data_IF_645755134223
#
_entry.id   IF_645755134223
#
_cell.length_a   1.000
_cell.length_b   1.000
_cell.length_c   1.000
_cell.angle_alpha   90.00
_cell.angle_beta   90.00
_cell.angle_gamma   90.00
#
_symmetry.space_group_name_H-M   'P 1'
#
loop_
_entity.id
_entity.type
_entity.pdbx_description
1 polymer ?
#
# COMPACT_ATOMS: atom_id res chain seq x y z
N UNK A 1 -20.81 -7.13 10.54
CA UNK A 1 -20.62 -5.51 10.41
C UNK A 1 -20.35 -5.07 9.23
N UNK A 2 -21.11 -3.98 8.93
CA UNK A 2 -20.80 -3.18 7.64
C UNK A 2 -20.20 -2.26 8.01
N UNK A 3 -19.02 -2.26 7.44
CA UNK A 3 -17.93 -0.53 8.04
C UNK A 3 -18.21 -0.18 6.78
N UNK A 4 -18.96 1.29 6.61
CA UNK A 4 -19.26 2.42 5.46
C UNK A 4 -18.41 3.12 4.93
N UNK A 5 -17.53 3.62 6.01
CA UNK A 5 -16.72 4.50 5.77
C UNK A 5 -15.25 4.44 6.38
N UNK A 6 -14.33 4.33 6.54
CA UNK A 6 -13.10 5.40 7.34
C UNK A 6 -12.44 6.29 6.72
N UNK A 7 -13.11 7.74 6.99
CA UNK A 7 -12.50 8.80 6.20
C UNK A 7 -11.32 8.80 7.65
N UNK A 8 -10.07 9.03 7.28
CA UNK A 8 -8.79 8.99 8.08
C UNK A 8 -8.71 10.60 7.96
N UNK A 9 -9.31 11.27 8.09
CA UNK A 9 -8.97 12.77 8.46
C UNK A 9 -8.69 12.84 9.95
N UNK A 10 -9.10 11.73 10.69
CA UNK A 10 -8.76 11.93 12.09
C UNK A 10 -7.47 11.02 12.61
N UNK A 11 -6.71 10.60 11.44
CA UNK A 11 -5.55 9.71 11.81
C UNK A 11 -4.64 9.78 10.72
N UNK A 12 -4.00 11.06 10.60
CA UNK A 12 -2.49 11.52 10.26
C UNK A 12 -1.71 11.57 10.71
N UNK A 13 -0.84 10.83 11.44
CA UNK A 13 0.50 10.66 12.11
C UNK A 13 1.21 10.57 10.78
N UNK A 14 2.24 12.57 10.87
CA UNK A 14 3.39 12.27 10.02
C UNK A 14 4.02 11.22 10.13
N UNK A 15 4.99 10.05 9.41
CA UNK A 15 5.94 9.42 9.91
C UNK A 15 6.72 9.84 10.83
N UNK A 16 6.79 9.10 12.37
CA UNK A 16 7.23 10.06 13.63
C UNK A 16 6.27 10.45 14.33
N UNK A 17 5.63 11.02 14.07
CA UNK A 17 4.51 11.47 15.05
C UNK A 17 3.61 10.77 15.97
N UNK A 18 3.44 9.56 15.33
CA UNK A 18 2.45 8.60 16.05
C UNK A 18 2.74 8.94 17.70
N UNK A 19 1.47 9.74 18.74
CA UNK A 19 1.39 9.87 19.75
C UNK A 19 1.41 8.66 20.91
N UNK A 20 1.69 9.04 22.26
CA UNK A 20 1.71 7.28 23.20
C UNK A 20 0.97 6.49 23.16
N UNK A 21 -0.40 7.04 22.75
CA UNK A 21 -1.60 6.22 22.51
C UNK A 21 -1.38 5.53 21.33
N UNK A 22 -1.16 6.12 20.05
CA UNK A 22 -1.04 5.46 19.34
C UNK A 22 0.29 4.65 19.14
N UNK A 23 1.33 4.55 19.70
CA UNK A 23 2.25 4.02 19.45
C UNK A 23 1.93 2.70 20.75
N UNK A 24 1.38 2.46 21.64
CA UNK A 24 0.58 2.10 22.66
C UNK A 24 -0.33 0.84 22.12
N UNK A 25 -1.18 1.04 21.01
CA UNK A 25 -2.31 0.55 20.13
C UNK A 25 -1.23 -0.60 19.32
N UNK A 26 -0.37 -0.03 18.47
CA UNK A 26 0.44 -0.57 17.83
C UNK A 26 1.13 -1.84 18.56
N UNK A 27 1.59 -1.33 19.62
CA UNK A 27 2.32 -2.39 20.60
C UNK A 27 1.82 -3.73 20.66
N UNK A 28 0.54 -2.76 21.48
CA UNK A 28 -0.93 -4.49 21.64
C UNK A 28 -0.80 -5.42 20.43
N UNK A 29 -1.48 -4.51 19.96
CA UNK A 29 -1.67 -5.51 18.43
C UNK A 29 -0.49 -6.44 18.35
N UNK A 30 0.72 -5.70 17.86
CA UNK A 30 1.87 -6.59 17.62
C UNK A 30 2.27 -7.76 18.45
N UNK A 31 2.13 -7.64 19.55
CA UNK A 31 1.95 -8.57 20.83
C UNK A 31 1.29 -9.60 20.90
N UNK A 32 -0.03 -9.43 20.35
CA UNK A 32 -1.17 -10.49 20.14
C UNK A 32 -0.60 -11.32 18.91
N UNK A 33 -0.69 -10.54 17.89
CA UNK A 33 -0.44 -11.15 16.73
C UNK A 33 1.21 -12.40 16.72
N UNK A 34 2.51 -11.68 17.40
CA UNK A 34 2.85 -12.20 17.49
C UNK A 34 3.03 -13.72 18.28
N UNK A 35 2.37 -13.54 19.23
CA UNK A 35 1.67 -14.44 20.48
C UNK A 35 0.99 -15.88 19.53
N UNK A 36 -0.09 -15.34 18.70
CA UNK A 36 -1.01 -16.22 18.36
C UNK A 36 -0.74 -16.41 16.65
N UNK A 37 0.25 -15.87 15.90
CA UNK A 37 0.57 -15.98 14.47
C UNK A 37 1.81 -15.80 14.54
N UNK A 38 3.01 -16.48 15.25
CA UNK A 38 4.56 -16.28 14.78
C UNK A 38 4.79 -15.84 13.73
N UNK A 39 5.77 -15.03 13.37
CA UNK A 39 6.53 -14.41 12.01
C UNK A 39 5.22 -13.33 11.20
N UNK A 40 4.25 -13.28 12.11
CA UNK A 40 3.41 -11.88 11.70
C UNK A 40 3.86 -10.69 12.58
N UNK A 41 4.14 -9.37 11.94
CA UNK A 41 4.68 -8.49 12.90
C UNK A 41 3.82 -6.86 11.91
N UNK A 42 3.03 -5.70 12.37
CA UNK A 42 2.73 -4.86 11.75
C UNK A 42 3.03 -4.52 10.84
N UNK A 43 4.76 -4.04 11.59
CA UNK A 43 5.99 -3.50 10.95
C UNK A 43 6.38 -4.76 9.36
N UNK A 44 6.24 -5.63 9.81
CA UNK A 44 6.21 -6.98 8.54
C UNK A 44 5.29 -6.08 7.51
N UNK A 45 4.45 -5.93 8.12
CA UNK A 45 2.91 -5.81 6.76
C UNK A 45 3.12 -4.83 6.42
N UNK A 46 3.20 -3.90 7.05
CA UNK A 46 3.86 -2.52 6.46
C UNK A 46 4.56 -2.63 5.54
N UNK A 47 5.63 -3.33 6.01
CA UNK A 47 6.57 -3.30 4.72
C UNK A 47 6.07 -4.18 3.68
N UNK A 48 5.32 -4.90 3.45
CA UNK A 48 5.27 -5.56 1.91
C UNK A 48 4.42 -4.66 1.32
N UNK A 49 3.59 -3.29 1.63
CA UNK A 49 3.29 -2.28 1.08
C UNK A 49 3.86 -1.00 0.77
N UNK A 50 5.01 -0.81 1.09
CA UNK A 50 6.19 -0.02 1.49
C UNK A 50 7.27 0.49 2.36
N UNK A 51 8.46 0.05 1.38
CA UNK A 51 9.79 -0.52 2.72
C UNK A 51 10.75 0.74 2.75
N UNK A 52 9.39 1.48 3.97
CA UNK A 52 9.91 2.69 4.86
C UNK A 52 11.82 2.83 4.84
N UNK A 53 11.81 1.92 5.52
CA UNK A 53 12.98 1.76 6.55
C UNK A 53 14.28 2.03 5.34
N UNK A 54 14.37 1.41 4.09
CA UNK A 54 15.50 0.56 2.96
C UNK A 54 15.12 2.39 2.12
N UNK A 55 13.85 2.84 2.60
CA UNK A 55 13.89 4.67 1.47
C UNK A 55 14.22 5.11 2.37
N UNK A 56 14.18 5.16 3.62
CA UNK A 56 14.70 6.15 4.92
C UNK A 56 16.89 5.90 4.65
N UNK A 57 17.08 4.80 4.33
CA UNK A 57 18.51 4.68 4.51
C UNK A 57 19.19 4.94 2.88
N UNK A 58 18.32 4.54 1.84
CA UNK A 58 19.36 4.49 0.60
C UNK A 58 18.80 5.72 -0.30
N UNK A 59 17.43 6.24 0.01
CA UNK A 59 16.34 7.08 -0.82
C UNK A 59 16.54 6.97 -1.76
N UNK A 60 15.58 7.85 -2.85
CA UNK A 60 15.14 7.10 -3.81
C UNK A 60 16.49 8.16 -4.81
N UNK A 61 16.60 7.59 -6.00
CA UNK A 61 16.19 6.12 -6.68
C UNK A 61 17.01 4.46 -6.31
N UNK A 62 17.69 4.86 -4.88
CA UNK A 62 19.19 3.68 -5.02
C UNK A 62 18.15 2.82 -4.34
N UNK A 63 17.04 3.04 -3.27
CA UNK A 63 16.26 2.05 -2.76
C UNK A 63 15.87 1.22 -3.35
N UNK A 64 14.83 1.37 -4.82
CA UNK A 64 14.45 0.60 -5.68
C UNK A 64 15.18 -0.54 -6.35
N UNK A 65 16.68 -0.22 -6.27
CA UNK A 65 17.33 -1.42 -6.56
C UNK A 65 17.81 -2.39 -5.19
N UNK A 66 17.77 -1.76 -4.24
CA UNK A 66 18.08 -2.59 -2.74
C UNK A 66 16.67 -3.01 -2.70
N UNK A 67 15.84 -2.92 -2.56
CA UNK A 67 14.72 -3.69 -2.26
C UNK A 67 14.28 -4.87 -3.55
N UNK A 68 14.76 -4.50 -4.95
CA UNK A 68 14.23 -5.70 -5.89
C UNK A 68 15.67 -6.69 -5.54
N UNK A 69 17.05 -6.33 -5.03
CA UNK A 69 17.66 -7.36 -4.92
C UNK A 69 17.62 -8.03 -3.48
N UNK A 70 17.17 -7.50 -2.43
CA UNK A 70 16.57 -8.05 -1.29
C UNK A 70 15.72 -8.93 -1.20
N UNK A 71 14.38 -8.49 -1.93
CA UNK A 71 13.17 -9.55 -2.68
C UNK A 71 13.48 -10.76 -3.59
N UNK A 72 14.66 -10.21 -4.43
CA UNK A 72 15.03 -11.70 -5.42
C UNK A 72 15.72 -12.82 -4.73
N UNK A 73 16.45 -12.46 -3.36
CA UNK A 73 16.81 -13.31 -3.16
C UNK A 73 16.40 -14.08 -2.01
N UNK A 74 15.09 -13.40 -1.84
CA UNK A 74 14.13 -14.29 -0.54
C UNK A 74 12.99 -14.25 -0.86
N UNK A 75 12.43 -14.82 -2.32
CA UNK A 75 11.47 -14.72 -3.17
C UNK A 75 11.01 -16.35 -2.88
N UNK A 76 10.21 -16.72 -2.67
CA UNK A 76 9.86 -18.48 -2.75
C UNK A 76 9.07 -18.35 -4.45
N UNK A 77 9.61 -19.32 -5.08
CA UNK A 77 8.84 -19.35 -6.58
C UNK A 77 7.81 -19.86 -6.60
N UNK A 78 6.76 -19.48 -7.04
CA UNK A 78 5.10 -19.27 -7.28
C UNK A 78 4.64 -18.57 -6.50
N UNK A 79 5.24 -17.96 -5.72
CA UNK A 79 4.35 -16.43 -5.00
C UNK A 79 4.39 -15.30 -6.06
N UNK A 80 3.76 -14.51 -5.62
CA UNK A 80 3.48 -12.97 -6.41
C UNK A 80 4.24 -12.01 -5.91
N UNK A 81 5.20 -12.45 -4.69
CA UNK A 81 5.84 -11.14 -3.95
C UNK A 81 5.23 -10.77 -3.28
N UNK A 82 5.72 -9.19 -3.09
CA UNK A 82 5.18 -8.38 -2.48
C UNK A 82 4.09 -6.87 -2.82
N UNK A 83 3.41 -6.17 -2.59
CA UNK A 83 3.06 -5.10 -3.31
C UNK A 83 3.83 -4.12 -3.46
N UNK A 84 4.46 -3.59 -2.66
CA UNK A 84 5.96 -3.07 -2.87
C UNK A 84 6.60 -3.70 -3.94
N UNK A 85 7.10 -4.75 -4.65
CA UNK A 85 7.98 -5.56 -5.60
C UNK A 85 7.12 -4.85 -6.82
N UNK A 86 5.70 -5.66 -6.69
CA UNK A 86 4.89 -5.02 -7.96
C UNK A 86 4.71 -3.50 -8.44
N UNK A 87 4.95 -2.65 -7.09
CA UNK A 87 4.89 -1.17 -8.00
C UNK A 87 6.29 -1.09 -8.47
N UNK A 88 7.38 -1.29 -7.76
CA UNK A 88 8.85 -1.31 -8.04
C UNK A 88 9.22 -1.71 -9.23
N UNK A 89 8.89 -2.98 -9.77
CA UNK A 89 9.25 -4.15 -10.64
C UNK A 89 8.17 -4.68 -11.50
N UNK A 90 7.87 -4.30 -12.57
CA UNK A 90 6.83 -4.77 -13.57
C UNK A 90 7.73 -5.54 -14.53
N UNK A 91 7.30 -6.80 -15.34
CA UNK A 91 7.84 -6.94 -16.74
C UNK A 91 7.34 -6.74 -17.54
N UNK A 92 7.44 -6.14 -18.74
CA UNK A 92 6.71 -5.36 -19.62
C UNK A 92 6.35 -6.73 -20.87
N UNK A 93 5.50 -6.42 -21.62
CA UNK A 93 4.74 -7.27 -22.62
C UNK A 93 5.56 -7.99 -23.01
N UNK A 94 6.51 -7.52 -23.57
CA UNK A 94 7.63 -8.08 -24.06
C UNK A 94 8.71 -9.21 -23.74
N UNK A 95 8.11 -9.46 -22.39
CA UNK A 95 9.00 -10.48 -21.12
C UNK A 95 10.57 -10.27 -20.93
N UNK A 96 11.09 -9.44 -21.96
CA UNK A 96 12.28 -9.03 -21.77
C UNK A 96 12.98 -7.87 -21.24
N UNK A 97 12.05 -6.77 -20.80
CA UNK A 97 12.33 -5.66 -19.93
C UNK A 97 11.28 -5.03 -18.94
N UNK A 98 11.86 -4.75 -17.95
CA UNK A 98 11.46 -4.18 -16.87
C UNK A 98 11.08 -2.72 -16.07
N UNK A 99 10.12 -2.30 -15.90
CA UNK A 99 9.85 -0.64 -15.55
C UNK A 99 9.60 -0.65 -14.32
N UNK A 100 9.50 0.46 -13.45
CA UNK A 100 9.23 0.50 -12.52
C UNK A 100 7.71 1.88 -12.61
N UNK A 101 6.82 1.05 -12.29
CA UNK A 101 5.28 2.23 -12.24
C UNK A 101 5.58 2.86 -11.30
N UNK A 102 5.88 2.86 -10.22
CA UNK A 102 6.13 3.59 -8.45
C UNK A 102 6.93 4.51 -8.99
N UNK A 103 7.87 4.92 -10.02
CA UNK A 103 8.93 5.79 -10.65
C UNK A 103 8.55 6.79 -11.58
N UNK A 104 7.77 6.33 -12.34
CA UNK A 104 6.97 6.72 -13.34
C UNK A 104 5.61 7.34 -12.74
N UNK A 105 4.81 6.96 -12.03
CA UNK A 105 3.84 7.77 -11.63
C UNK A 105 4.34 9.08 -10.59
N UNK A 106 5.95 9.02 -9.82
CA UNK A 106 6.12 10.00 -9.20
C UNK A 106 6.86 11.26 -10.58
N UNK A 107 7.68 10.70 -11.12
CA UNK A 107 7.84 11.43 -12.71
C UNK A 107 6.67 12.45 -12.76
N UNK A 108 5.65 11.48 -13.64
CA UNK A 108 4.12 11.68 -13.82
C UNK A 108 3.66 12.94 -12.69
N UNK A 109 3.71 12.89 -11.40
CA UNK A 109 3.10 13.91 -10.80
C UNK A 109 4.06 15.07 -10.66
N UNK A 110 5.05 15.15 -10.29
CA UNK A 110 6.39 15.85 -10.85
C UNK A 110 6.42 16.74 -11.46
N UNK A 111 5.69 16.32 -12.84
CA UNK A 111 5.90 16.76 -14.04
C UNK A 111 4.22 18.00 -14.07
N UNK A 112 3.57 17.42 -13.53
CA UNK A 112 2.55 17.81 -13.10
C UNK A 112 1.94 19.08 -12.07
N UNK A 113 2.69 19.23 -11.30
CA UNK A 113 3.04 20.45 -10.72
C UNK A 113 3.80 21.68 -11.61
N UNK A 114 4.15 21.69 -12.62
CA UNK A 114 4.91 22.95 -13.12
C UNK A 114 4.10 23.14 -14.30
N UNK A 115 2.72 22.09 -14.26
CA UNK A 115 1.49 22.63 -15.32
C UNK A 115 0.38 22.30 -15.71
N UNK A 116 -0.37 22.10 -16.36
CA UNK A 116 -1.99 21.98 -16.25
C UNK A 116 -1.80 20.40 -15.43
N UNK A 117 -2.39 20.39 -13.97
CA UNK A 117 -3.04 19.02 -13.45
C UNK A 117 -4.44 18.75 -13.94
N UNK A 118 -4.35 17.52 -14.91
CA UNK A 118 -5.41 16.74 -15.59
C UNK A 118 -5.92 15.87 -14.50
N UNK A 119 -7.38 16.40 -13.55
CA UNK A 119 -7.59 15.33 -12.93
C UNK A 119 -8.92 13.78 -13.90
N UNK A 120 -7.79 13.27 -15.04
CA UNK A 120 -8.77 13.16 -15.79
C UNK A 120 -8.90 11.46 -15.05
N UNK A 121 -10.51 11.64 -15.03
CA UNK A 121 -10.94 10.14 -14.16
C UNK A 121 -10.87 8.93 -15.29
N UNK A 122 -10.09 8.25 -14.71
CA UNK A 122 -9.95 6.97 -15.48
C UNK A 122 -10.17 5.91 -14.23
N UNK A 123 -11.74 5.66 -13.99
CA UNK A 123 -12.40 5.15 -13.28
C UNK A 123 -12.30 3.43 -14.01
N UNK A 124 -12.28 2.53 -13.68
CA UNK A 124 -11.73 1.10 -13.93
C UNK A 124 -10.95 0.28 -14.50
N UNK A 125 -10.13 -0.10 -14.08
CA UNK A 125 -9.52 -1.28 -14.40
C UNK A 125 -9.04 -1.76 -15.87
N UNK A 126 -8.67 -0.88 -16.33
CA UNK A 126 -8.22 -0.60 -17.94
C UNK A 126 -7.30 -0.31 -18.23
N UNK A 127 -6.40 0.01 -17.19
CA UNK A 127 -5.05 0.74 -17.63
C UNK A 127 -3.97 -0.23 -18.55
N UNK A 128 -3.63 -0.33 -19.32
CA UNK A 128 -2.82 -0.72 -19.95
C UNK A 128 -1.54 -0.12 -19.41
N UNK A 129 -0.84 -0.37 -17.87
CA UNK A 129 0.33 0.28 -17.61
C UNK A 129 1.47 0.11 -18.75
N UNK A 130 1.74 -0.12 -19.67
CA UNK A 130 2.68 -0.48 -20.87
C UNK A 130 2.76 0.59 -21.58
N UNK A 131 1.13 1.17 -22.15
CA UNK A 131 0.89 2.12 -22.83
C UNK A 131 0.85 3.43 -22.45
N UNK A 132 -0.03 3.58 -21.13
CA UNK A 132 -0.63 4.84 -20.22
C UNK A 132 1.00 5.32 -19.78
N UNK A 133 1.72 4.87 -19.54
CA UNK A 133 3.09 5.32 -18.53
C UNK A 133 4.02 5.72 -19.94
N UNK A 134 4.14 5.36 -20.95
CA UNK A 134 4.65 6.29 -22.58
C UNK A 134 4.04 7.30 -22.84
N UNK A 135 2.87 7.35 -22.40
CA UNK A 135 2.29 8.32 -23.33
C UNK A 135 2.28 10.17 -22.02
N UNK A 136 2.11 11.04 -22.57
CA UNK A 136 1.67 12.22 -21.76
C UNK A 136 0.41 11.89 -21.00
N UNK A 137 -0.06 10.88 -20.80
CA UNK A 137 -1.97 10.39 -20.27
C UNK A 137 -1.55 10.75 -18.78
N UNK A 138 -2.52 10.98 -18.44
CA UNK A 138 -2.96 11.79 -17.06
C UNK A 138 -3.69 11.04 -16.14
N UNK A 139 -3.13 9.64 -15.89
CA UNK A 139 -3.32 9.14 -14.52
C UNK A 139 -2.54 8.97 -14.07
N UNK A 140 -2.74 8.54 -12.35
CA UNK A 140 -2.26 8.48 -11.41
C UNK A 140 -2.52 7.42 -10.69
N UNK A 141 -2.83 6.11 -11.78
CA UNK A 141 -3.51 5.25 -10.87
C UNK A 141 -2.43 4.07 -11.02
N UNK A 142 -2.42 3.03 -10.16
CA UNK A 142 -1.22 2.07 -9.93
C UNK A 142 -1.82 0.73 -9.72
N UNK A 143 -1.99 0.06 -11.34
CA UNK A 143 -3.16 -1.71 -10.83
C UNK A 143 -1.75 -2.27 -9.82
N UNK A 144 -2.49 -3.16 -9.14
CA UNK A 144 -1.97 -3.70 -7.98
C UNK A 144 -2.47 -5.42 -8.51
N UNK A 145 -3.66 -5.56 -9.13
CA UNK A 145 -3.97 -6.72 -9.85
C UNK A 145 -3.21 -7.09 -11.17
N UNK A 146 -2.49 -7.98 -11.38
CA UNK A 146 -1.82 -8.58 -12.76
C UNK A 146 -2.88 -9.27 -13.91
N UNK A 147 -3.65 -8.91 -14.32
CA UNK A 147 -4.59 -10.44 -15.11
C UNK A 147 -3.93 -11.07 -15.79
N UNK A 148 -2.70 -11.18 -16.40
CA UNK A 148 -2.05 -11.81 -17.11
C UNK A 148 -1.23 -12.81 -16.21
N UNK A 149 -0.68 -12.18 -15.30
CA UNK A 149 0.09 -12.82 -14.09
C UNK A 149 -0.94 -13.76 -12.92
N UNK A 150 -2.04 -12.86 -12.35
CA UNK A 150 -3.04 -13.27 -11.54
C UNK A 150 -4.12 -14.62 -11.83
N UNK A 151 -4.93 -14.58 -13.09
CA UNK A 151 -6.17 -15.30 -14.02
C UNK A 151 -6.22 -16.06 -13.50
N UNK A 152 -5.16 -17.12 -13.17
CA UNK A 152 -5.12 -18.73 -12.95
C UNK A 152 -4.91 -18.89 -11.60
N UNK A 153 -4.49 -18.03 -10.40
CA UNK A 153 -4.28 -17.93 -9.53
C UNK A 153 -5.87 -18.16 -8.31
N UNK A 154 -6.31 -19.45 -8.09
CA UNK A 154 -7.55 -19.40 -6.85
C UNK A 154 -7.79 -18.80 -5.93
N UNK A 155 -6.53 -18.99 -5.14
CA UNK A 155 -6.04 -18.31 -3.63
C UNK A 155 -4.62 -17.70 -3.73
N UNK A 156 -4.64 -16.92 -3.04
CA UNK A 156 -3.00 -16.33 -2.26
C UNK A 156 -3.11 -15.17 -3.52
N UNK A 157 -3.99 -14.03 -4.23
CA UNK A 157 -4.02 -13.44 -4.58
C UNK A 157 -3.17 -11.89 -4.11
N UNK A 158 -3.09 -10.91 -4.52
CA UNK A 158 -3.31 -10.14 -3.87
C UNK A 158 -4.33 -9.29 -3.49
N UNK A 159 -4.65 -8.75 -2.20
CA UNK A 159 -5.85 -8.59 -1.82
C UNK A 159 -6.39 -6.37 -2.08
N UNK A 160 -4.70 -6.22 -2.16
CA UNK A 160 -4.98 -4.40 -2.55
C UNK A 160 -4.64 -4.34 -4.09
N UNK A 161 -5.91 -4.07 -4.74
CA UNK A 161 -5.97 -4.39 -5.97
C UNK A 161 -6.01 -3.37 -7.33
N UNK A 162 -6.09 -2.00 -5.77
CA UNK A 162 -5.96 -0.64 -6.78
C UNK A 162 -5.76 0.22 -5.64
N UNK A 163 -4.65 1.72 -6.26
CA UNK A 163 -4.22 2.53 -5.80
C UNK A 163 -4.45 3.64 -6.66
N UNK A 164 -5.42 4.69 -6.25
CA UNK A 164 -5.55 6.13 -7.17
C UNK A 164 -5.28 7.11 -6.63
N UNK A 165 -4.32 8.15 -7.07
CA UNK A 165 -3.22 9.42 -6.66
C UNK A 165 -4.84 10.33 -7.21
N UNK A 166 -4.87 11.12 -6.91
CA UNK A 166 -5.64 12.17 -7.16
C UNK A 166 -4.91 13.95 -6.47
N UNK A 167 -4.56 14.64 -7.25
CA UNK A 167 -4.42 16.08 -6.46
C UNK A 167 -5.78 16.61 -6.71
N UNK A 168 -6.02 17.16 -5.48
CA UNK A 168 -6.93 18.18 -4.99
C UNK A 168 -6.39 19.48 -4.27
N UNK A 169 -6.77 20.50 -4.97
CA UNK A 169 -6.45 21.73 -3.97
C UNK A 169 -4.79 21.83 -3.29
N UNK A 170 -4.00 21.16 -4.24
CA UNK A 170 -2.69 21.13 -4.52
C UNK A 170 -1.85 19.94 -3.41
N UNK A 171 -2.59 19.41 -2.59
CA UNK A 171 -2.85 18.18 -1.87
C UNK A 171 -2.93 17.48 -2.97
N UNK A 172 -2.02 16.32 -2.28
CA UNK A 172 -1.95 14.72 -2.91
C UNK A 172 -2.87 13.90 -2.43
N UNK A 173 -4.01 12.91 -2.81
CA UNK A 173 -4.88 12.39 -2.08
C UNK A 173 -4.90 10.76 -2.61
N UNK A 174 -4.93 10.05 -1.70
CA UNK A 174 -4.56 8.68 -1.88
C UNK A 174 -6.12 8.26 -1.98
N UNK A 175 -6.46 7.16 -2.39
CA UNK A 175 -7.31 5.94 -2.52
C UNK A 175 -6.92 4.66 -3.01
N UNK A 176 -7.19 3.73 -1.56
CA UNK A 176 -6.49 2.83 -1.92
C UNK A 176 -8.19 1.53 -1.59
N UNK A 177 -7.84 0.08 -2.62
CA UNK A 177 -8.90 -0.30 -2.93
C UNK A 177 -8.54 -2.00 -2.58
N UNK A 178 -9.05 -2.41 -1.49
CA UNK A 178 -9.07 -4.30 -0.89
C UNK A 178 -9.81 -4.89 -1.59
N UNK A 179 -10.13 -6.06 -2.22
CA UNK A 179 -11.03 -6.73 -2.53
C UNK A 179 -11.39 -7.75 -1.46
N UNK A 180 -10.15 -8.20 -0.57
CA UNK A 180 -10.74 -9.01 0.65
C UNK A 180 -9.82 -8.07 1.59
N UNK A 181 -9.99 -7.65 2.72
CA UNK A 181 -9.11 -7.28 4.25
C UNK A 181 -9.81 -8.02 5.15
N UNK A 182 -8.27 -8.49 5.81
CA UNK A 182 -8.28 -8.94 6.93
C UNK A 182 -7.91 -8.31 8.16
N UNK A 183 -9.28 -7.52 8.88
CA UNK A 183 -8.97 -6.79 9.84
C UNK A 183 -7.84 -7.25 11.50
N UNK A 184 -7.53 -8.70 11.63
CA UNK A 184 -7.02 -9.08 12.37
C UNK A 184 -5.60 -8.93 12.49
N UNK A 185 -5.27 -9.00 11.37
CA UNK A 185 -3.78 -9.67 11.24
C UNK A 185 -3.03 -8.30 10.24
N UNK A 186 -3.98 -8.04 9.60
CA UNK A 186 -3.29 -7.01 7.80
C UNK A 186 -4.00 -5.50 8.49
N UNK A 187 -5.31 -5.24 8.45
CA UNK A 187 -5.68 -3.87 8.58
C UNK A 187 -4.36 -3.20 9.18
N UNK A 188 -3.97 -3.10 9.93
CA UNK A 188 -3.15 -1.81 11.19
C UNK A 188 -1.79 -1.68 10.32
N UNK A 189 -1.39 -2.73 10.08
CA UNK A 189 0.32 -2.55 9.15
C UNK A 189 -0.52 -2.33 8.02
N UNK A 190 -1.42 -2.65 7.15
CA UNK A 190 -1.76 -2.07 5.44
C UNK A 190 -1.81 -0.50 5.89
N UNK A 191 -2.61 -0.15 6.73
CA UNK A 191 -2.42 0.98 7.05
C UNK A 191 -1.59 2.02 7.24
N UNK A 192 -0.70 1.30 7.53
CA UNK A 192 0.93 2.28 8.47
C UNK A 192 1.88 2.19 6.78
N UNK A 193 1.73 1.07 6.14
CA UNK A 193 2.46 0.84 5.34
C UNK A 193 1.69 1.83 3.71
N UNK A 194 0.45 1.78 3.64
CA UNK A 194 -0.24 2.42 2.48
C UNK A 194 -0.21 4.26 3.15
N UNK A 195 0.25 4.63 4.39
CA UNK A 195 0.75 6.05 4.83
C UNK A 195 1.83 6.04 4.35
N UNK A 196 2.78 5.14 4.61
CA UNK A 196 4.01 5.57 3.97
C UNK A 196 4.24 5.44 2.62
N UNK A 197 3.67 5.02 2.21
CA UNK A 197 3.63 5.03 0.23
C UNK A 197 3.16 6.25 -0.15
N UNK A 198 2.25 6.72 0.59
CA UNK A 198 1.03 8.13 0.19
C UNK A 198 2.48 9.38 0.83
N UNK A 199 3.20 9.38 2.00
CA UNK A 199 3.78 10.21 2.36
C UNK A 199 5.36 10.28 1.08
N UNK A 200 5.85 8.98 0.51
CA UNK A 200 6.75 8.66 -0.24
C UNK A 200 6.83 9.45 -1.67
N UNK A 201 5.18 9.23 -2.06
CA UNK A 201 4.74 10.24 -3.41
C UNK A 201 4.49 11.25 -3.38
N UNK A 202 3.78 11.53 -2.10
CA UNK A 202 3.67 13.43 -2.01
C UNK A 202 4.94 14.19 -1.83
N UNK A 203 6.13 13.52 -1.13
CA UNK A 203 7.48 14.14 -0.75
C UNK A 203 8.16 13.74 -2.20
N UNK A 204 8.08 12.93 -2.55
CA UNK A 204 8.94 12.87 -4.03
C UNK A 204 8.75 13.67 -5.15
N UNK A 205 7.20 14.15 -5.31
CA UNK A 205 6.31 14.56 -6.16
C UNK A 205 6.16 15.94 -5.92
N UNK A 206 6.94 16.38 -4.50
CA UNK A 206 6.46 17.63 -4.40
C UNK A 206 5.22 18.42 -3.67
N UNK A 207 4.01 17.54 -3.60
CA UNK A 207 2.95 17.98 -3.25
C UNK A 207 2.54 17.69 -1.73
N UNK A 208 1.86 18.87 -0.90
CA UNK A 208 0.96 18.06 0.27
C UNK A 208 0.60 16.77 0.68
N UNK A 209 0.34 16.21 1.53
CA UNK A 209 -0.28 15.48 1.85
C UNK A 209 -1.73 15.97 1.99
N UNK A 210 -2.84 15.23 1.24
CA UNK A 210 -4.46 15.05 1.65
C UNK A 210 -4.57 13.86 2.50
N UNK A 211 -5.92 13.59 2.11
CA UNK A 211 -6.79 12.49 3.00
C UNK A 211 -5.81 11.22 2.24
N UNK A 212 -6.14 10.10 3.09
CA UNK A 212 -5.87 8.24 2.79
C UNK A 212 -7.31 8.11 3.00
N UNK A 213 -7.59 7.73 1.56
CA UNK A 213 -9.00 6.33 1.98
C UNK A 213 -8.71 4.94 1.85
N UNK A 214 -9.57 4.31 2.23
CA UNK A 214 -9.17 2.94 1.93
C UNK A 214 -10.48 2.29 2.28
N UNK A 215 -11.05 1.66 0.81
CA UNK A 215 -12.19 0.69 0.77
C UNK A 215 -12.19 -1.00 0.83
N UNK A 216 -12.34 -1.20 1.38
CA UNK A 216 -12.63 -2.51 2.01
C UNK A 216 -13.63 -3.15 1.65
N UNK A 217 -13.82 -4.07 -0.32
CA UNK A 217 -15.31 -4.73 -0.28
C UNK A 217 -15.65 -5.56 0.49
N UNK A 218 -14.71 -6.31 0.82
CA UNK A 218 -15.36 -7.35 1.95
C UNK A 218 -14.23 -7.42 3.33
N UNK A 219 -14.11 -7.00 4.11
CA UNK A 219 -13.79 -6.95 5.76
C UNK A 219 -14.12 -8.46 6.21
N UNK A 220 -13.38 -8.81 6.97
CA UNK A 220 -12.91 -10.31 7.66
C UNK A 220 -12.17 -9.64 9.24
N UNK A 221 -13.26 -9.54 10.17
CA UNK A 221 -12.33 -9.51 11.40
C UNK A 221 -11.72 -11.38 11.73
N UNK A 222 -10.79 -11.38 11.74
CA UNK A 222 -10.03 -12.64 11.53
C UNK A 222 -9.31 -12.72 12.88
N UNK A 223 -10.59 -13.13 14.34
CA UNK A 223 -10.12 -13.42 15.46
C UNK A 223 -9.51 -14.15 16.09
N UNK A 224 -8.85 -15.27 15.23
CA UNK A 224 -8.37 -16.22 15.09
C UNK A 224 -6.66 -16.05 15.31
N UNK A 225 -6.19 -14.93 14.60
CA UNK A 225 -4.94 -14.26 14.58
C UNK A 225 -4.44 -13.19 15.65
N UNK A 226 -5.69 -12.92 16.44
CA UNK A 226 -5.16 -12.24 17.35
C UNK A 226 -5.85 -13.40 18.72
N UNK A 227 -5.56 -14.80 18.57
CA UNK A 227 -6.32 -15.73 19.84
C UNK A 227 -7.62 -15.66 19.95
N UNK A 228 -8.50 -15.43 19.22
CA UNK A 228 -9.94 -16.24 19.31
C UNK A 228 -10.93 -14.80 19.69
N UNK A 229 -12.22 -15.06 20.06
CA UNK A 229 -12.62 -13.96 19.98
C UNK A 229 -12.50 -13.25 21.70
N UNK A 230 -12.32 -14.35 22.32
CA UNK A 230 -12.38 -13.72 23.85
C UNK A 230 -11.34 -12.94 24.32
N UNK A 231 -9.72 -13.15 23.72
CA UNK A 231 -8.64 -12.23 23.40
C UNK A 231 -9.08 -11.06 22.94
N UNK A 232 -9.47 -11.30 21.20
CA UNK A 232 -9.96 -10.30 20.68
C UNK A 232 -10.73 -9.00 21.23
N UNK A 233 -11.56 -9.57 22.00
CA UNK A 233 -12.50 -8.46 22.82
C UNK A 233 -11.80 -8.19 24.07
N UNK A 234 -11.14 -8.20 24.76
CA UNK A 234 -9.93 -8.58 25.45
C UNK A 234 -9.82 -7.09 25.12
N UNK A 235 -8.65 -7.53 24.17
CA UNK A 235 -7.32 -6.23 23.35
C UNK A 235 -8.32 -5.32 22.69
N UNK A 236 -9.84 -5.28 22.33
CA UNK A 236 -10.19 -4.29 21.66
C UNK A 236 -10.92 -3.15 23.15
N UNK A 237 -11.32 -3.84 24.03
CA UNK A 237 -11.82 -3.46 25.33
C UNK A 237 -10.23 -2.61 26.10
N UNK A 238 -8.98 -2.91 25.59
CA UNK A 238 -8.30 -2.69 26.60
C UNK A 238 -8.08 -0.74 26.04
N UNK A 239 -8.54 -0.42 24.55
CA UNK A 239 -8.83 1.19 23.93
C UNK A 239 -9.28 1.77 24.28
N UNK A 240 -10.36 1.73 25.11
CA UNK A 240 -11.39 2.55 25.70
C UNK A 240 -11.15 2.70 27.23
#
# INVERSE_FOLDING_TARGET
MRVEWVSESAWNPHPGELNAQDRDVIGAVDAALQQHSPGLSVQTVASTIFPNNLYKLDKRPAFYESYVNAMTRGQKVGTWGTYALRMIRRVARNGKTTYNPLEALVRKLQKSKDGRCYQAVYELGVIDVEFDLEDDGFGFELPLYDPGADRNMPRNMPCLSHLSFKVTQGKLDLTAMYRSHWYGQRVLGNLIGLNNLHNFVAVESGFERGPLTVISTHALLDMQSLGGAKATRALLNSFD
#
